data_IF_643379474483
#
_entry.id   IF_643379474483
#
_cell.length_a   1.000
_cell.length_b   1.000
_cell.length_c   1.000
_cell.angle_alpha   90.00
_cell.angle_beta   90.00
_cell.angle_gamma   90.00
#
_symmetry.space_group_name_H-M   'P 1'
#
loop_
_entity.id
_entity.type
_entity.pdbx_description
1 polymer ?
#
# COMPACT_ATOMS: atom_id res chain seq x y z
N UNK A 1 22.86 2.50 7.84
CA UNK A 1 21.66 2.73 7.31
C UNK A 1 21.24 4.06 6.74
N UNK A 2 20.67 3.98 5.27
CA UNK A 2 21.15 5.45 4.78
C UNK A 2 19.14 5.90 5.69
N UNK A 3 19.99 7.06 5.60
CA UNK A 3 19.45 7.71 6.30
C UNK A 3 18.55 8.77 5.21
N UNK A 4 16.78 9.16 5.80
CA UNK A 4 16.15 10.36 5.11
C UNK A 4 16.28 11.54 5.67
N UNK A 5 16.52 12.54 5.36
CA UNK A 5 16.33 14.24 5.98
C UNK A 5 15.12 14.57 4.81
N UNK A 6 14.57 15.79 5.73
CA UNK A 6 13.40 16.41 5.17
C UNK A 6 14.30 18.07 5.11
N UNK A 7 14.10 18.45 3.95
CA UNK A 7 14.58 20.06 3.18
C UNK A 7 13.49 20.51 4.27
N UNK A 8 14.23 21.68 5.44
CA UNK A 8 12.95 22.76 6.26
C UNK A 8 12.57 23.44 4.99
N UNK A 9 12.64 23.67 3.62
CA UNK A 9 12.38 24.49 2.27
C UNK A 9 10.90 23.65 1.89
N UNK A 10 9.98 24.68 1.48
CA UNK A 10 9.13 23.50 0.70
C UNK A 10 9.12 24.41 -0.68
N UNK A 11 8.71 23.85 -1.75
CA UNK A 11 8.69 24.03 -3.35
C UNK A 11 7.31 24.78 -3.02
N UNK A 12 7.99 26.05 -4.16
CA UNK A 12 6.59 27.19 -3.99
C UNK A 12 5.53 26.50 -4.67
N UNK A 13 5.19 25.67 -5.81
CA UNK A 13 3.87 24.95 -5.79
C UNK A 13 3.19 24.72 -3.78
N UNK A 14 3.86 23.84 -3.59
CA UNK A 14 3.77 23.49 -1.90
C UNK A 14 3.74 24.67 -1.01
N UNK A 15 4.11 25.91 -1.20
CA UNK A 15 3.81 26.77 -0.52
C UNK A 15 2.80 27.70 -0.84
N UNK A 16 2.65 27.58 -1.56
CA UNK A 16 1.40 28.31 -2.19
C UNK A 16 -0.41 27.46 -2.08
N UNK A 17 -0.29 25.94 -1.91
CA UNK A 17 -1.07 25.12 -1.60
C UNK A 17 -1.08 25.51 -0.21
N UNK A 18 0.03 25.80 0.73
CA UNK A 18 -0.46 25.89 2.44
C UNK A 18 -1.12 26.92 2.66
N UNK A 19 -0.71 28.30 2.06
CA UNK A 19 -1.24 29.57 2.60
C UNK A 19 -2.20 29.74 3.01
N UNK A 20 -3.37 29.17 2.22
CA UNK A 20 -4.54 29.34 2.49
C UNK A 20 -5.46 28.67 4.33
N UNK A 21 -4.49 27.51 4.18
CA UNK A 21 -4.60 26.60 5.54
C UNK A 21 -3.70 27.85 6.76
N UNK A 22 -2.76 28.60 7.00
CA UNK A 22 -2.40 29.15 7.95
C UNK A 22 -3.14 29.42 8.97
N UNK A 23 -3.95 30.53 8.50
CA UNK A 23 -4.51 30.89 9.81
C UNK A 23 -5.38 29.85 10.57
N UNK A 24 -5.91 28.79 9.69
CA UNK A 24 -6.86 27.64 10.92
C UNK A 24 -5.75 26.94 11.34
N UNK A 25 -4.42 26.51 10.98
CA UNK A 25 -4.01 25.69 11.92
C UNK A 25 -2.88 26.61 12.73
N UNK A 26 -3.15 28.10 12.67
CA UNK A 26 -2.15 28.58 14.02
C UNK A 26 -3.17 28.96 15.04
N UNK A 27 -4.65 29.49 14.38
CA UNK A 27 -5.97 29.29 15.42
C UNK A 27 -5.70 28.55 16.24
N UNK A 28 -5.13 26.81 16.19
CA UNK A 28 -5.93 25.59 16.94
C UNK A 28 -4.57 24.72 17.20
N UNK A 29 -4.09 24.88 18.44
CA UNK A 29 -3.22 23.74 18.77
C UNK A 29 -3.66 22.18 18.41
N UNK A 30 -2.63 21.34 18.06
CA UNK A 30 -3.14 19.95 17.45
C UNK A 30 -3.88 20.29 16.17
N UNK A 31 -4.32 20.98 15.18
CA UNK A 31 -4.70 21.04 13.99
C UNK A 31 -3.96 20.05 13.26
N UNK A 32 -4.76 19.61 12.21
CA UNK A 32 -4.19 18.33 11.45
C UNK A 32 -4.79 18.72 10.05
N UNK A 33 -4.22 19.07 8.77
CA UNK A 33 -4.85 18.85 7.74
C UNK A 33 -4.19 17.63 6.84
N UNK A 34 -4.60 16.82 6.21
CA UNK A 34 -4.22 16.26 5.05
C UNK A 34 -3.77 16.67 3.83
N UNK A 35 -2.95 16.28 3.60
CA UNK A 35 -1.93 16.48 1.61
C UNK A 35 -1.70 15.11 1.22
N UNK A 36 -1.86 15.61 -0.17
CA UNK A 36 -0.83 14.55 -1.01
C UNK A 36 0.73 15.27 -1.48
N UNK A 37 1.23 14.71 -1.08
CA UNK A 37 2.82 15.27 -1.82
C UNK A 37 4.03 14.61 -2.26
N UNK A 38 4.41 15.69 -2.74
CA UNK A 38 5.74 14.58 -4.48
C UNK A 38 7.21 15.48 -3.06
N UNK A 39 8.06 14.29 -3.31
CA UNK A 39 9.28 14.57 -2.43
C UNK A 39 10.19 14.43 -3.67
N UNK A 40 10.92 15.27 -3.79
CA UNK A 40 11.90 15.51 -4.75
C UNK A 40 13.68 15.16 -4.02
N UNK A 41 14.24 14.15 -4.58
CA UNK A 41 15.57 14.40 -3.94
C UNK A 41 16.33 15.41 -4.40
N UNK A 42 16.55 16.36 -3.26
CA UNK A 42 17.63 17.10 -3.57
C UNK A 42 19.47 17.22 -3.21
N UNK A 43 19.62 16.49 -2.87
CA UNK A 43 20.90 16.46 -2.20
C UNK A 43 21.18 14.94 -1.63
N UNK A 44 22.63 14.32 -1.65
CA UNK A 44 22.77 12.92 -1.55
C UNK A 44 24.02 12.72 -0.47
N UNK A 45 24.24 12.29 0.14
CA UNK A 45 25.32 11.70 0.72
C UNK A 45 25.69 10.30 0.60
N UNK A 46 26.95 10.07 -0.34
CA UNK A 46 27.61 8.78 -0.92
C UNK A 46 28.31 8.54 0.59
N UNK A 47 28.24 7.50 0.84
CA UNK A 47 29.91 7.23 2.51
C UNK A 47 30.50 5.96 1.36
N UNK A 48 31.75 6.19 1.61
CA UNK A 48 32.88 5.13 0.99
C UNK A 48 32.60 3.35 2.03
N UNK A 49 33.03 2.40 1.47
CA UNK A 49 32.20 0.95 2.56
C UNK A 49 33.03 1.31 3.83
N UNK A 50 34.06 1.49 3.93
CA UNK A 50 35.06 1.70 5.27
C UNK A 50 34.74 2.80 6.29
N UNK A 51 33.75 3.70 5.60
CA UNK A 51 33.65 5.30 6.38
C UNK A 51 32.63 5.20 7.52
N UNK A 52 32.90 5.05 9.00
CA UNK A 52 31.94 5.50 10.20
C UNK A 52 30.56 6.74 10.10
N UNK A 53 30.49 6.81 8.97
CA UNK A 53 29.05 7.78 8.38
C UNK A 53 27.94 7.32 7.94
N UNK A 54 26.91 7.56 7.82
CA UNK A 54 25.78 7.01 7.46
C UNK A 54 25.51 7.54 6.00
N UNK A 55 25.22 6.62 5.42
CA UNK A 55 24.70 7.56 4.10
C UNK A 55 23.31 8.38 3.99
N UNK A 56 22.82 9.11 3.66
CA UNK A 56 21.87 10.04 3.58
C UNK A 56 21.17 10.38 2.45
N UNK A 57 19.98 10.66 1.85
CA UNK A 57 19.35 11.84 1.06
C UNK A 57 18.42 12.38 1.62
N UNK A 58 18.79 13.82 1.26
CA UNK A 58 17.41 15.08 1.51
C UNK A 58 16.65 15.26 0.26
N UNK A 59 15.44 14.88 0.86
CA UNK A 59 14.06 14.97 0.31
C UNK A 59 13.20 16.57 0.21
N UNK A 60 12.85 17.26 -0.76
CA UNK A 60 12.11 18.24 -0.30
C UNK A 60 10.89 18.13 -1.35
N UNK A 61 9.70 18.25 -0.15
CA UNK A 61 8.57 18.49 -0.24
C UNK A 61 8.16 19.67 -2.08
N UNK A 62 7.77 19.12 -3.27
CA UNK A 62 7.78 20.07 -4.15
C UNK A 62 6.49 20.46 -5.13
N UNK A 63 5.27 19.25 -4.54
CA UNK A 63 4.18 19.39 -4.79
C UNK A 63 3.53 19.00 -3.65
N UNK A 64 1.95 20.07 -3.58
CA UNK A 64 1.44 19.54 -2.57
C UNK A 64 0.06 19.66 -3.01
N UNK A 65 -1.08 19.34 -2.44
CA UNK A 65 -2.47 19.10 -2.94
C UNK A 65 -3.01 18.80 -1.38
N UNK A 66 -3.64 19.74 -1.18
CA UNK A 66 -4.91 19.62 0.09
C UNK A 66 -6.43 19.67 -0.34
N UNK A 67 -7.21 18.50 -0.10
CA UNK A 67 -8.57 18.17 -0.65
C UNK A 67 -9.23 19.34 0.17
N UNK A 68 -10.60 19.75 -0.83
CA UNK A 68 -11.61 20.37 -0.15
C UNK A 68 -11.88 19.66 0.67
N UNK A 69 -13.19 20.08 1.39
CA UNK A 69 -13.88 19.46 2.71
C UNK A 69 -14.61 18.15 2.16
N UNK A 70 -15.36 18.24 0.96
CA UNK A 70 -15.92 17.31 -0.16
C UNK A 70 -14.83 16.05 -0.33
N UNK A 71 -13.51 15.95 -0.63
CA UNK A 71 -12.54 15.67 -1.13
C UNK A 71 -11.88 14.84 0.10
N UNK A 72 -12.05 14.93 1.20
CA UNK A 72 -10.91 14.57 2.28
C UNK A 72 -11.43 13.35 2.78
N UNK A 73 -12.18 12.90 2.57
CA UNK A 73 -13.05 11.40 2.76
C UNK A 73 -12.54 10.46 1.90
N UNK A 74 -12.47 11.00 0.89
CA UNK A 74 -12.41 9.89 -0.57
C UNK A 74 -10.57 10.14 -0.36
N UNK A 75 -10.08 11.18 0.03
CA UNK A 75 -8.03 11.00 0.10
C UNK A 75 -8.09 10.09 1.32
N UNK A 76 -9.02 9.80 2.50
CA UNK A 76 -8.76 9.08 3.45
C UNK A 76 -8.92 7.42 3.68
N UNK A 77 -9.49 7.11 3.00
CA UNK A 77 -10.27 6.00 2.23
C UNK A 77 -8.99 5.26 1.04
N UNK A 78 -8.45 6.44 0.13
CA UNK A 78 -7.46 5.73 -0.58
C UNK A 78 -6.43 5.69 0.07
N UNK A 79 -5.72 6.12 1.36
CA UNK A 79 -4.90 5.99 2.24
C UNK A 79 -4.76 4.63 3.47
N UNK A 80 -6.30 4.22 3.43
CA UNK A 80 -6.71 3.06 4.17
C UNK A 80 -6.58 2.02 3.26
N UNK A 81 -6.70 2.34 1.95
CA UNK A 81 -6.71 1.10 0.70
C UNK A 81 -5.16 0.86 0.81
N UNK A 82 -4.38 1.90 0.47
CA UNK A 82 -2.81 1.68 0.39
C UNK A 82 -2.47 1.05 1.63
N UNK A 83 -2.84 1.67 3.20
CA UNK A 83 -2.12 0.85 3.75
C UNK A 83 -2.36 -0.51 4.24
N UNK A 84 -3.86 -1.19 3.41
CA UNK A 84 -4.40 -2.45 3.71
C UNK A 84 -3.58 -3.29 2.58
N UNK A 85 -3.51 -2.78 1.65
CA UNK A 85 -2.24 -3.33 0.56
C UNK A 85 -0.81 -3.93 1.01
N UNK A 86 -0.44 -2.34 1.97
CA UNK A 86 0.93 -2.62 2.32
C UNK A 86 1.13 -3.55 3.60
N UNK A 87 0.23 -3.93 4.14
CA UNK A 87 0.15 -4.64 5.31
C UNK A 87 -0.23 -6.23 4.77
N UNK A 88 -1.64 -6.03 3.87
CA UNK A 88 -1.36 -7.21 3.15
C UNK A 88 0.06 -8.07 2.45
N UNK A 89 0.68 -7.42 2.16
CA UNK A 89 1.69 -7.71 1.35
C UNK A 89 3.36 -7.60 1.82
N UNK A 90 3.01 -7.09 3.50
CA UNK A 90 3.60 -7.52 4.41
C UNK A 90 4.98 -5.96 4.24
N UNK A 91 4.25 -5.33 4.17
CA UNK A 91 5.64 -3.89 4.05
C UNK A 91 5.07 -3.12 4.55
N UNK A 92 4.01 -3.56 6.15
CA UNK A 92 4.10 -2.49 7.12
C UNK A 92 3.79 -3.72 8.45
N UNK A 93 4.67 -3.36 9.20
CA UNK A 93 4.12 -4.06 10.54
C UNK A 93 2.69 -3.33 11.20
N UNK A 94 1.60 -4.16 12.16
CA UNK A 94 0.67 -4.16 12.21
C UNK A 94 0.59 -2.87 13.57
N UNK A 95 1.02 -1.95 13.61
CA UNK A 95 0.64 -0.76 14.69
C UNK A 95 -0.26 1.16 14.24
N UNK A 96 -1.20 0.71 13.38
CA UNK A 96 -2.01 1.57 12.69
C UNK A 96 -3.23 1.59 12.87
N UNK A 97 -3.80 2.32 14.53
CA UNK A 97 -5.31 2.33 14.35
C UNK A 97 -6.22 3.54 13.53
N UNK A 98 -6.79 3.38 12.81
CA UNK A 98 -7.51 3.94 12.31
C UNK A 98 -8.96 3.37 12.56
N UNK A 99 -10.17 4.45 13.48
CA UNK A 99 -11.13 4.24 13.77
C UNK A 99 -11.85 4.53 12.45
N UNK A 100 -13.15 3.83 12.32
CA UNK A 100 -13.92 3.97 11.19
C UNK A 100 -15.62 4.55 11.65
N UNK A 101 -15.99 5.57 10.90
CA UNK A 101 -17.58 5.94 10.91
C UNK A 101 -18.56 4.63 10.29
N UNK A 102 -19.51 4.81 10.35
CA UNK A 102 -20.54 3.89 10.17
C UNK A 102 -21.19 4.07 8.50
N UNK A 103 -21.03 5.29 7.97
CA UNK A 103 -21.10 5.42 6.08
C UNK A 103 -20.29 4.78 5.52
N UNK A 104 -18.98 5.22 6.27
CA UNK A 104 -17.69 4.23 6.11
C UNK A 104 -17.26 2.96 6.03
N UNK A 105 -18.39 2.31 6.88
CA UNK A 105 -18.49 0.89 6.65
C UNK A 105 -19.48 0.55 5.40
N UNK A 106 -20.51 1.30 5.38
CA UNK A 106 -21.07 0.95 4.26
C UNK A 106 -20.97 0.83 2.81
N UNK A 107 -19.70 2.04 2.72
CA UNK A 107 -19.39 2.46 1.50
C UNK A 107 -17.85 1.13 1.47
N UNK A 108 -17.07 0.55 2.66
CA UNK A 108 -16.15 -0.27 2.42
C UNK A 108 -16.46 -1.42 1.93
N UNK A 109 -17.55 -1.95 1.89
CA UNK A 109 -18.17 -3.49 1.97
C UNK A 109 -18.01 -3.28 0.57
N UNK A 110 -18.00 -2.74 -0.32
CA UNK A 110 -18.58 -2.74 -2.09
C UNK A 110 -16.82 -2.34 -2.33
N UNK A 111 -16.06 -1.91 -1.69
CA UNK A 111 -14.55 -2.25 -2.15
C UNK A 111 -13.91 -3.36 -1.90
N UNK A 112 -14.26 -4.09 -0.40
CA UNK A 112 -13.85 -4.97 0.29
C UNK A 112 -14.30 -6.36 -0.47
N UNK A 113 -15.69 -5.99 -1.44
CA UNK A 113 -15.43 -7.35 -2.34
C UNK A 113 -15.06 -6.95 -3.57
N UNK A 114 -14.71 -5.44 -4.18
CA UNK A 114 -14.01 -5.82 -5.19
C UNK A 114 -12.31 -6.37 -5.13
N UNK A 115 -11.57 -6.08 -3.97
CA UNK A 115 -10.82 -6.08 -3.37
C UNK A 115 -10.70 -7.99 -3.23
N UNK A 116 -11.33 -8.31 -2.64
CA UNK A 116 -11.83 -9.58 -2.59
C UNK A 116 -11.53 -10.34 -4.04
N UNK A 117 -12.41 -9.85 -4.69
CA UNK A 117 -12.45 -10.24 -6.62
C UNK A 117 -11.46 -10.08 -7.05
N UNK A 118 -10.46 -9.14 -6.61
CA UNK A 118 -9.08 -8.98 -7.56
C UNK A 118 -8.20 -9.51 -6.63
N UNK A 119 -8.01 -10.30 -5.74
CA UNK A 119 -7.39 -11.37 -4.95
C UNK A 119 -7.89 -12.65 -5.48
N UNK A 120 -8.45 -13.00 -5.62
CA UNK A 120 -9.06 -14.15 -6.09
C UNK A 120 -8.86 -14.19 -7.61
N UNK A 121 -9.31 -13.25 -8.00
CA UNK A 121 -8.40 -13.44 -9.63
C UNK A 121 -6.78 -13.18 -10.15
N UNK A 122 -5.94 -12.56 -8.98
CA UNK A 122 -4.72 -12.88 -9.13
C UNK A 122 -4.17 -14.05 -8.64
N UNK A 123 -4.67 -14.38 -8.12
CA UNK A 123 -4.33 -16.29 -7.49
C UNK A 123 -4.88 -17.35 -8.67
N UNK A 124 -5.98 -17.46 -8.90
CA UNK A 124 -6.60 -17.88 -9.89
C UNK A 124 -5.26 -17.99 -11.35
N UNK A 125 -5.18 -16.60 -11.88
CA UNK A 125 -4.16 -16.22 -12.66
C UNK A 125 -3.30 -16.71 -11.93
N UNK A 126 -2.05 -16.64 -11.12
CA UNK A 126 -0.94 -17.21 -10.72
C UNK A 126 -0.83 -18.98 -10.71
N UNK A 127 -2.02 -19.51 -10.47
CA UNK A 127 -2.28 -20.83 -10.06
C UNK A 127 -2.53 -21.15 -11.83
N UNK A 128 -3.76 -20.57 -12.29
CA UNK A 128 -3.32 -20.95 -14.01
C UNK A 128 -2.22 -20.92 -15.32
N UNK A 129 -1.70 -19.99 -14.60
CA UNK A 129 0.35 -19.72 -15.15
C UNK A 129 0.86 -20.42 -14.72
N UNK A 130 1.00 -21.52 -13.49
CA UNK A 130 1.67 -22.21 -13.16
C UNK A 130 1.68 -23.96 -13.82
N UNK A 131 0.08 -24.06 -14.01
CA UNK A 131 -0.48 -25.20 -14.89
C UNK A 131 0.35 -24.86 -16.47
N UNK A 132 0.27 -23.75 -17.36
CA UNK A 132 0.42 -23.86 -18.39
C UNK A 132 1.91 -23.97 -17.99
N UNK A 133 2.81 -23.20 -17.88
CA UNK A 133 4.21 -23.65 -17.58
C UNK A 133 4.83 -24.96 -17.04
N UNK A 134 4.14 -25.64 -16.36
CA UNK A 134 4.32 -27.25 -16.15
C UNK A 134 3.61 -27.84 -17.16
N UNK A 135 2.76 -27.38 -18.02
CA UNK A 135 1.94 -28.51 -19.36
C UNK A 135 3.09 -27.86 -20.48
N UNK A 136 3.59 -26.89 -20.49
CA UNK A 136 4.01 -25.81 -21.80
C UNK A 136 5.65 -26.40 -22.14
N UNK A 137 6.33 -27.05 -20.40
CA UNK A 137 7.55 -27.69 -20.37
C UNK A 137 7.67 -29.00 -21.23
N UNK A 138 8.20 -28.61 -22.18
CA UNK A 138 8.52 -30.22 -22.73
C UNK A 138 9.45 -31.09 -22.19
N UNK A 139 9.05 -31.35 -21.24
CA UNK A 139 9.67 -32.35 -19.83
C UNK A 139 8.32 -33.60 -19.34
N UNK A 140 9.26 -34.35 -19.93
CA UNK A 140 8.53 -35.72 -19.69
C UNK A 140 8.39 -35.93 -18.17
N UNK A 141 7.17 -35.84 -17.09
CA UNK A 141 7.00 -36.01 -16.03
C UNK A 141 6.50 -37.44 -16.02
N UNK A 142 7.46 -38.14 -14.62
CA UNK A 142 6.52 -38.68 -14.04
C UNK A 142 4.78 -38.98 -13.41
N UNK A 143 4.60 -39.90 -13.33
CA UNK A 143 3.10 -39.66 -12.67
C UNK A 143 3.15 -39.26 -11.09
N UNK A 144 4.42 -39.57 -10.49
CA UNK A 144 4.48 -39.13 -9.11
C UNK A 144 4.50 -37.47 -9.24
N UNK A 145 5.25 -37.50 -10.05
CA UNK A 145 5.94 -35.67 -10.08
C UNK A 145 4.50 -34.62 -10.61
N UNK A 146 3.73 -35.22 -11.42
CA UNK A 146 2.29 -34.79 -11.61
C UNK A 146 1.41 -34.89 -10.54
N UNK A 147 0.85 -35.73 -10.17
CA UNK A 147 0.43 -35.98 -8.61
C UNK A 147 1.02 -34.93 -7.38
N UNK A 148 2.37 -34.89 -7.51
CA UNK A 148 2.90 -33.75 -6.35
C UNK A 148 2.64 -32.53 -6.88
N UNK A 149 2.85 -31.70 -8.43
CA UNK A 149 2.35 -30.70 -8.43
C UNK A 149 1.19 -30.31 -8.37
N UNK A 150 -0.71 -30.95 -8.90
CA UNK A 150 -1.61 -31.56 -8.55
C UNK A 150 -1.84 -31.18 -7.66
N UNK A 151 -1.16 -31.60 -6.26
CA UNK A 151 -1.26 -31.72 -5.18
C UNK A 151 -1.08 -30.19 -4.46
N UNK A 152 -0.16 -29.83 -4.72
CA UNK A 152 0.64 -28.35 -4.54
C UNK A 152 -0.87 -27.03 -5.04
N UNK A 153 -0.84 -27.29 -6.83
CA UNK A 153 -1.49 -26.60 -6.81
C UNK A 153 -3.04 -26.13 -6.31
N UNK A 154 -3.93 -27.58 -5.93
CA UNK A 154 -5.21 -28.16 -4.92
C UNK A 154 -4.58 -27.06 -3.93
N UNK A 155 -4.04 -27.18 -3.09
CA UNK A 155 -3.61 -27.12 -1.67
C UNK A 155 -3.37 -24.96 -1.69
N UNK A 156 -2.79 -24.88 -2.77
CA UNK A 156 -2.88 -23.65 -3.15
C UNK A 156 -4.30 -22.70 -3.28
N UNK A 157 -5.06 -23.40 -3.90
CA UNK A 157 -6.44 -23.00 -4.32
C UNK A 157 -7.36 -23.19 -3.09
N UNK A 158 -6.85 -23.86 -2.52
CA UNK A 158 -7.82 -24.01 -1.23
C UNK A 158 -7.58 -23.09 0.23
N UNK A 159 -6.06 -22.80 0.09
CA UNK A 159 -5.71 -22.03 0.94
C UNK A 159 -6.42 -19.89 0.24
N UNK A 160 -6.74 -20.29 -0.93
CA UNK A 160 -6.90 -19.04 -1.77
C UNK A 160 -8.27 -18.40 -1.40
N UNK A 161 -9.19 -19.98 -1.27
CA UNK A 161 -10.79 -20.28 -0.40
C UNK A 161 -11.03 -19.87 0.79
N UNK A 162 -10.12 -20.09 1.61
CA UNK A 162 -10.30 -20.01 3.01
C UNK A 162 -9.74 -18.82 3.49
N UNK A 163 -9.06 -18.12 2.98
CA UNK A 163 -8.82 -16.84 3.13
C UNK A 163 -9.71 -15.87 2.96
N UNK A 164 -10.61 -16.37 1.76
CA UNK A 164 -11.57 -15.39 1.65
C UNK A 164 -12.91 -15.62 2.27
N UNK A 165 -13.21 -16.60 3.38
CA UNK A 165 -14.17 -16.99 4.45
C UNK A 165 -14.07 -16.03 5.75
N UNK A 166 -12.96 -15.27 6.06
CA UNK A 166 -12.74 -14.40 6.93
C UNK A 166 -13.45 -13.44 7.36
N UNK A 167 -14.40 -12.79 6.17
CA UNK A 167 -14.89 -11.98 6.49
C UNK A 167 -16.81 -11.96 6.38
N UNK A 168 -17.06 -13.50 6.38
CA UNK A 168 -18.84 -13.69 6.16
C UNK A 168 -19.23 -14.50 7.25
N UNK A 169 -18.62 -14.97 8.35
CA UNK A 169 -19.37 -15.75 9.71
C UNK A 169 -19.52 -14.72 10.66
N UNK A 170 -19.52 -13.36 10.81
CA UNK A 170 -19.95 -12.77 12.09
C UNK A 170 -20.73 -11.22 11.73
N UNK A 171 -21.58 -11.51 10.37
CA UNK A 171 -22.59 -10.60 10.60
C UNK A 171 -24.21 -10.98 10.78
#
# INVERSE_FOLDING_TARGET
>A
MTAIKLDSKLGRSATDALEPHVLPLYGRLGARIVAVLEFEAIERNQVAEDADKDAWVKLRITGMEIPTREQENALREAMRVLYLQRTAFGTLEEDGSIELSEDTLKHAAGVLADIEAAKLRAGVAHWAGRVRRTTGAAKDFTVAELLAEMRQIRDGLDALLDRGQLALEDA
#
